data_IF_212854220798
#
_entry.id   IF_212854220798
#
_cell.length_a   1.000
_cell.length_b   1.000
_cell.length_c   1.000
_cell.angle_alpha   90.00
_cell.angle_beta   90.00
_cell.angle_gamma   90.00
#
_symmetry.space_group_name_H-M   'P 1'
#
loop_
_entity.id
_entity.type
_entity.pdbx_description
1 polymer ?
#
# COMPACT_ATOMS: atom_id res chain seq x y z
N UNK A 1 -23.73 21.83 -21.21
CA UNK A 1 -23.55 23.27 -21.14
C UNK A 1 -24.12 23.72 -19.70
N UNK A 2 -23.14 24.26 -19.26
CA UNK A 2 -22.31 25.21 -18.64
C UNK A 2 -21.23 24.97 -17.35
N UNK A 3 -19.91 24.72 -17.79
CA UNK A 3 -19.00 24.86 -16.69
C UNK A 3 -18.87 26.56 -16.29
N UNK A 4 -19.43 26.62 -15.15
CA UNK A 4 -19.03 28.22 -14.78
C UNK A 4 -17.12 27.74 -13.89
N UNK A 5 -16.50 29.00 -14.59
CA UNK A 5 -15.38 29.24 -14.44
C UNK A 5 -15.66 28.95 -12.11
N UNK A 6 -14.29 28.39 -11.85
CA UNK A 6 -14.06 28.05 -10.72
C UNK A 6 -13.00 29.25 -10.30
N UNK A 7 -13.26 30.08 -9.50
CA UNK A 7 -12.44 31.38 -8.73
C UNK A 7 -11.80 30.73 -7.44
N UNK A 8 -10.55 30.84 -7.31
CA UNK A 8 -9.80 29.99 -6.48
C UNK A 8 -10.00 30.60 -4.79
N UNK A 9 -11.08 30.48 -4.49
CA UNK A 9 -11.12 30.21 -2.88
C UNK A 9 -10.85 29.23 -2.43
N UNK A 10 -10.25 28.97 -1.80
CA UNK A 10 -9.99 27.44 -0.53
C UNK A 10 -11.46 27.36 0.50
N UNK A 11 -12.45 27.47 0.06
CA UNK A 11 -13.36 26.98 0.94
C UNK A 11 -13.36 25.52 2.15
N UNK A 12 -13.33 25.94 3.11
CA UNK A 12 -13.04 24.90 4.31
C UNK A 12 -14.32 24.67 4.64
N UNK A 13 -15.10 23.35 3.91
CA UNK A 13 -16.47 22.72 4.17
C UNK A 13 -16.37 22.21 5.28
N UNK A 14 -16.70 22.33 6.40
CA UNK A 14 -16.96 21.12 7.59
C UNK A 14 -17.71 20.13 7.13
N UNK A 15 -17.28 18.95 6.91
CA UNK A 15 -17.74 17.86 6.49
C UNK A 15 -18.24 16.90 7.59
N UNK A 16 -19.43 16.30 7.07
CA UNK A 16 -20.62 15.88 8.34
C UNK A 16 -20.27 14.12 8.66
N UNK A 17 -19.92 13.50 7.46
CA UNK A 17 -19.67 11.87 7.64
C UNK A 17 -18.78 11.32 6.43
N UNK A 18 -18.78 10.07 6.56
CA UNK A 18 -17.83 9.49 5.23
C UNK A 18 -19.13 8.14 4.78
N UNK A 19 -19.63 8.29 3.52
CA UNK A 19 -20.09 6.81 3.27
C UNK A 19 -19.59 5.91 2.22
N UNK A 20 -19.93 4.90 2.28
CA UNK A 20 -19.79 3.45 1.53
C UNK A 20 -20.41 3.32 0.30
N UNK A 21 -20.20 3.56 -0.41
CA UNK A 21 -21.45 3.78 -1.56
C UNK A 21 -21.00 2.42 -3.21
N UNK A 22 -19.80 1.49 -2.30
CA UNK A 22 -19.66 0.07 -3.11
C UNK A 22 -18.73 0.93 -4.16
N UNK A 23 -17.67 -0.33 -4.52
CA UNK A 23 -16.40 -0.38 -5.28
C UNK A 23 -15.28 0.35 -4.25
N UNK A 24 -14.83 0.16 -3.65
CA UNK A 24 -13.83 1.09 -2.91
C UNK A 24 -13.77 2.18 -2.68
N UNK A 25 -14.81 3.22 -2.48
CA UNK A 25 -15.06 4.54 -3.11
C UNK A 25 -15.85 5.28 -1.70
N UNK A 26 -14.78 5.97 -1.02
CA UNK A 26 -15.26 6.86 0.12
C UNK A 26 -15.57 7.98 -0.30
N UNK A 27 -17.34 8.48 -0.08
CA UNK A 27 -17.49 10.07 -0.36
C UNK A 27 -17.22 10.83 1.01
N UNK A 28 -16.76 11.78 0.98
CA UNK A 28 -17.16 13.00 2.07
C UNK A 28 -18.63 13.76 1.62
N UNK A 29 -19.42 13.81 2.43
CA UNK A 29 -20.44 14.87 2.77
C UNK A 29 -20.56 15.49 3.21
N UNK A 30 -20.86 16.66 2.68
CA UNK A 30 -21.83 17.67 3.61
C UNK A 30 -23.25 18.71 2.67
N UNK A 31 -23.61 19.01 3.81
CA UNK A 31 -25.02 19.80 3.76
C UNK A 31 -24.97 21.24 3.59
N UNK A 32 -25.07 22.29 2.49
CA UNK A 32 -25.39 23.52 2.30
C UNK A 32 -27.08 23.70 2.00
N UNK A 33 -27.56 24.27 2.12
CA UNK A 33 -29.33 24.74 1.85
C UNK A 33 -29.89 23.82 1.48
N UNK A 34 -29.97 22.28 2.31
CA UNK A 34 -30.76 21.44 1.92
C UNK A 34 -30.09 20.79 1.11
N UNK A 35 -29.42 21.25 0.10
CA UNK A 35 -27.99 20.27 -0.64
C UNK A 35 -27.48 19.63 0.13
N UNK A 36 -27.19 17.80 -0.28
CA UNK A 36 -25.76 17.08 0.45
C UNK A 36 -24.91 17.17 -1.45
N UNK A 37 -23.97 17.49 -1.11
CA UNK A 37 -22.52 17.39 -1.87
C UNK A 37 -21.51 16.73 -1.54
N UNK A 38 -20.98 15.87 -1.68
CA UNK A 38 -20.52 14.62 -1.95
C UNK A 38 -19.07 14.95 -3.03
N UNK A 39 -18.20 14.70 -2.13
CA UNK A 39 -16.71 15.10 -2.57
C UNK A 39 -16.05 13.66 -2.46
N UNK A 40 -15.35 12.96 -3.52
CA UNK A 40 -14.74 11.88 -3.87
C UNK A 40 -13.41 12.29 -2.75
N UNK A 41 -13.17 11.21 -2.02
CA UNK A 41 -11.71 11.54 -0.53
C UNK A 41 -10.62 11.14 -1.60
N UNK A 42 -10.98 10.43 -3.08
CA UNK A 42 -9.31 10.12 -3.73
C UNK A 42 -9.31 11.38 -4.35
N UNK A 43 -8.73 12.62 -3.82
CA UNK A 43 -8.25 13.86 -4.60
C UNK A 43 -6.86 13.63 -4.39
N UNK A 44 -6.43 12.76 -4.53
CA UNK A 44 -4.69 12.13 -5.00
C UNK A 44 -4.78 11.60 -6.33
N UNK A 45 -5.61 10.73 -6.77
CA UNK A 45 -5.10 10.09 -7.97
C UNK A 45 -5.98 10.74 -9.15
N UNK A 46 -5.19 11.09 -9.96
CA UNK A 46 -5.87 11.68 -11.45
C UNK A 46 -6.83 11.20 -12.01
N UNK A 47 -7.55 12.69 -12.21
CA UNK A 47 -9.14 12.69 -12.95
C UNK A 47 -8.96 11.60 -14.59
N UNK A 48 -9.60 10.91 -14.19
CA UNK A 48 -9.49 9.58 -15.59
C UNK A 48 -10.80 9.88 -15.93
N UNK A 49 -11.35 10.07 -17.48
CA UNK A 49 -12.27 10.18 -18.17
C UNK A 49 -13.42 9.03 -17.68
N UNK A 50 -14.76 9.15 -17.68
CA UNK A 50 -15.55 8.00 -18.20
C UNK A 50 -15.97 7.38 -19.16
N UNK A 51 -14.66 8.12 -20.32
CA UNK A 51 -14.45 6.77 -21.72
C UNK A 51 -13.01 6.08 -21.91
N UNK A 52 -12.30 6.53 -20.53
CA UNK A 52 -10.75 5.69 -20.69
C UNK A 52 -11.05 4.20 -19.90
N UNK A 53 -11.13 3.27 -20.85
CA UNK A 53 -10.96 1.83 -20.06
C UNK A 53 -10.12 1.38 -18.80
N UNK A 54 -10.75 1.68 -17.60
CA UNK A 54 -10.04 1.46 -16.63
C UNK A 54 -8.69 0.31 -16.87
N UNK A 55 -7.68 0.85 -17.26
CA UNK A 55 -6.53 -0.25 -17.21
C UNK A 55 -6.33 -0.23 -15.96
N UNK A 56 -6.92 -1.43 -15.08
CA UNK A 56 -6.31 -0.96 -13.40
C UNK A 56 -4.85 -0.22 -13.19
N UNK A 57 -5.22 0.74 -13.00
CA UNK A 57 -3.59 1.47 -12.33
C UNK A 57 -3.29 1.03 -11.20
N UNK A 58 -2.14 0.17 -11.48
CA UNK A 58 -1.59 -0.61 -10.75
C UNK A 58 -0.69 0.96 -9.54
N UNK A 59 -0.93 0.24 -8.21
CA UNK A 59 -0.52 1.30 -7.23
C UNK A 59 0.59 1.32 -7.21
N UNK A 60 0.96 2.40 -7.36
CA UNK A 60 2.75 2.64 -7.22
C UNK A 60 3.14 2.58 -5.70
N UNK A 61 4.13 2.00 -5.70
CA UNK A 61 4.65 2.38 -3.76
C UNK A 61 5.23 3.45 -3.66
N UNK A 62 4.75 4.46 -3.00
CA UNK A 62 5.49 5.94 -2.47
C UNK A 62 6.68 5.75 -2.19
N UNK A 63 7.59 6.56 -3.26
CA UNK A 63 9.36 6.37 -3.37
C UNK A 63 9.81 5.14 -3.53
N UNK A 64 9.33 4.35 -4.10
CA UNK A 64 10.00 3.15 -4.59
C UNK A 64 11.48 3.08 -5.18
N UNK A 65 12.10 4.44 -5.60
CA UNK A 65 13.34 4.29 -6.15
C UNK A 65 14.01 4.93 -5.12
N UNK A 66 14.25 5.47 -4.33
CA UNK A 66 14.76 5.70 -2.99
C UNK A 66 14.96 4.37 -2.23
N UNK A 67 13.79 3.85 -1.79
CA UNK A 67 13.98 2.98 -1.44
C UNK A 67 14.80 1.26 -2.00
N UNK A 68 14.88 1.55 -3.15
CA UNK A 68 15.51 0.69 -3.71
C UNK A 68 17.39 1.35 -3.84
N UNK A 69 17.45 2.43 -4.08
CA UNK A 69 18.85 2.89 -3.79
C UNK A 69 19.16 3.00 -2.62
N UNK A 70 18.72 3.39 -1.35
CA UNK A 70 18.76 3.11 0.01
C UNK A 70 18.87 1.38 0.55
N UNK A 71 18.26 0.70 -0.09
CA UNK A 71 18.16 -0.63 0.33
C UNK A 71 19.14 -1.70 -0.32
N UNK A 72 19.54 -1.31 -1.34
CA UNK A 72 20.79 -1.45 -2.37
C UNK A 72 20.24 -3.02 -2.40
N UNK A 73 18.93 -3.64 -2.73
CA UNK A 73 19.08 -5.25 -3.31
C UNK A 73 19.90 -5.59 -4.05
N UNK A 74 20.61 -7.20 -3.43
CA UNK A 74 21.47 -7.82 -4.17
C UNK A 74 20.75 -9.33 -3.87
N UNK A 75 21.52 -10.05 -4.33
CA UNK A 75 21.49 -11.70 -4.73
C UNK A 75 21.55 -12.34 -3.40
N UNK A 76 20.59 -13.00 -2.80
CA UNK A 76 20.89 -13.67 -1.61
C UNK A 76 20.44 -12.77 -0.29
N UNK A 77 20.12 -11.25 -0.30
CA UNK A 77 19.91 -10.22 0.87
C UNK A 77 18.70 -11.00 1.11
N UNK A 78 18.30 -10.77 2.30
CA UNK A 78 17.34 -11.17 3.44
C UNK A 78 16.52 -9.20 4.23
N UNK A 79 15.47 -9.21 3.82
CA UNK A 79 14.68 -7.75 4.06
C UNK A 79 13.57 -8.59 4.96
N UNK A 80 13.19 -7.60 6.08
CA UNK A 80 11.59 -7.40 6.56
C UNK A 80 11.28 -6.41 6.30
N UNK A 81 10.08 -6.64 5.28
CA UNK A 81 9.08 -5.45 4.95
C UNK A 81 7.92 -5.38 6.44
N UNK A 82 8.39 -4.71 7.33
CA UNK A 82 7.01 -4.55 8.80
C UNK A 82 5.89 -3.91 7.99
N UNK A 83 5.48 -3.31 7.15
CA UNK A 83 4.34 -2.47 7.04
C UNK A 83 4.16 -3.48 5.15
N UNK A 84 3.96 -4.37 5.58
CA UNK A 84 3.42 -4.82 3.71
C UNK A 84 2.59 -4.52 3.39
N UNK A 85 1.45 -4.54 4.12
CA UNK A 85 -0.41 -4.02 2.97
C UNK A 85 -0.29 -4.63 1.60
N UNK A 86 0.02 -4.11 0.83
CA UNK A 86 -0.54 -4.70 -0.49
C UNK A 86 0.87 -5.95 -1.00
N UNK A 87 1.61 -5.57 -0.49
CA UNK A 87 3.37 -5.76 -1.24
C UNK A 87 3.95 -5.33 -2.34
N UNK A 88 3.28 -3.96 -2.29
CA UNK A 88 3.37 -3.20 -3.35
C UNK A 88 5.53 -2.42 -3.19
N UNK A 89 6.15 -2.48 -2.32
CA UNK A 89 7.69 -2.45 -2.11
C UNK A 89 7.92 -3.99 -2.30
N UNK A 90 7.68 -4.76 -1.45
CA UNK A 90 8.11 -5.75 -1.10
C UNK A 90 8.37 -6.75 -2.61
N UNK A 91 7.27 -6.39 -4.22
CA UNK A 91 7.04 -6.94 -4.84
C UNK A 91 8.61 -6.26 -5.70
N UNK A 92 8.66 -5.38 -5.91
CA UNK A 92 9.86 -4.25 -6.00
C UNK A 92 11.31 -4.60 -6.06
N UNK A 93 11.35 -5.01 -5.07
CA UNK A 93 12.64 -5.89 -4.23
C UNK A 93 12.76 -6.81 -4.97
N UNK A 94 11.97 -7.70 -4.82
CA UNK A 94 11.87 -9.06 -5.60
C UNK A 94 11.99 -8.99 -6.80
N UNK A 95 11.59 -7.97 -8.06
CA UNK A 95 11.71 -7.61 -8.90
C UNK A 95 13.29 -7.10 -9.61
N UNK A 96 13.65 -6.14 -8.35
CA UNK A 96 15.08 -5.91 -9.05
C UNK A 96 16.41 -6.94 -8.56
N UNK A 97 16.20 -8.10 -8.09
CA UNK A 97 17.18 -8.67 -7.49
C UNK A 97 16.70 -10.15 -7.35
N UNK A 98 17.44 -11.18 -8.28
CA UNK A 98 17.35 -12.75 -7.70
C UNK A 98 17.48 -13.31 -6.58
N UNK A 99 16.57 -14.29 -5.71
CA UNK A 99 17.20 -15.12 -4.83
C UNK A 99 16.70 -13.79 -3.25
N UNK A 100 15.89 -13.26 -3.50
CA UNK A 100 15.87 -12.07 -2.15
C UNK A 100 15.00 -12.70 -1.39
N UNK A 101 15.14 -13.15 0.10
CA UNK A 101 14.50 -13.50 0.99
C UNK A 101 13.71 -12.15 1.60
N UNK A 102 12.15 -12.05 1.78
CA UNK A 102 11.33 -10.98 2.76
C UNK A 102 10.60 -11.51 3.44
N UNK A 103 10.30 -11.39 4.98
CA UNK A 103 9.54 -11.88 5.74
C UNK A 103 8.61 -10.41 6.06
N UNK A 104 7.39 -10.62 4.96
CA UNK A 104 6.23 -9.80 5.09
C UNK A 104 5.57 -10.08 5.85
N UNK A 105 5.72 -8.88 6.55
CA UNK A 105 5.38 -8.64 8.39
C UNK A 105 3.64 -7.67 8.01
N UNK A 106 2.80 -7.81 8.59
CA UNK A 106 1.81 -7.13 9.14
C UNK A 106 1.06 -7.38 10.05
N UNK A 107 0.02 -6.14 10.86
CA UNK A 107 -0.94 -6.82 12.03
C UNK A 107 -2.48 -6.81 11.30
N UNK A 108 -2.25 -6.11 9.82
CA UNK A 108 -3.62 -6.50 9.62
C UNK A 108 -3.98 -7.61 8.79
N UNK A 109 -5.02 -9.02 8.88
CA UNK A 109 -4.92 -10.33 8.56
C UNK A 109 -5.22 -10.13 7.07
N UNK A 110 -5.77 -8.96 6.13
CA UNK A 110 -5.49 -8.96 5.00
C UNK A 110 -4.55 -8.45 4.07
N UNK A 111 -3.72 -8.26 4.87
CA UNK A 111 -2.48 -8.21 4.32
C UNK A 111 -1.75 -9.28 4.03
N UNK A 112 -1.71 -9.78 5.74
CA UNK A 112 -1.60 -11.38 5.65
C UNK A 112 -1.81 -12.59 4.91
N UNK A 113 -3.21 -12.23 4.02
CA UNK A 113 -3.46 -12.75 3.04
C UNK A 113 -3.13 -12.26 1.70
N UNK A 114 -2.45 -11.25 1.72
CA UNK A 114 -1.74 -10.90 -0.06
C UNK A 114 -0.69 -11.44 0.28
N UNK A 115 0.00 -11.82 1.64
CA UNK A 115 1.48 -11.96 1.77
C UNK A 115 1.52 -13.69 1.28
N UNK A 116 0.32 -13.80 2.32
CA UNK A 116 0.18 -15.88 1.48
C UNK A 116 -0.01 -15.98 -0.08
N UNK A 117 -0.95 -15.37 -0.19
CA UNK A 117 -0.72 -15.40 -2.04
C UNK A 117 0.23 -15.09 -2.53
N UNK A 118 1.01 -13.78 -2.33
CA UNK A 118 2.31 -13.52 -2.79
C UNK A 118 3.56 -14.64 -2.57
N UNK A 119 3.25 -15.56 -1.58
CA UNK A 119 4.25 -16.62 -1.01
C UNK A 119 4.32 -17.63 -2.09
N UNK A 120 2.98 -17.89 -3.07
CA UNK A 120 2.60 -18.87 -3.52
C UNK A 120 3.45 -18.54 -5.13
N UNK A 121 3.64 -17.49 -5.54
CA UNK A 121 4.25 -17.11 -6.74
C UNK A 121 5.82 -17.10 -6.23
N UNK A 122 5.98 -16.30 -5.45
CA UNK A 122 7.49 -16.11 -4.68
C UNK A 122 8.10 -17.82 -3.54
N UNK A 123 7.64 -19.14 -3.79
CA UNK A 123 7.81 -20.02 -2.73
C UNK A 123 9.45 -19.92 -2.30
N UNK A 124 9.16 -19.62 -0.74
CA UNK A 124 10.75 -19.69 0.22
C UNK A 124 11.16 -18.37 0.12
N UNK A 125 10.92 -17.40 -0.65
CA UNK A 125 11.22 -16.16 -0.89
C UNK A 125 10.54 -14.80 0.21
N UNK A 126 9.33 -15.30 -0.13
CA UNK A 126 8.35 -14.73 0.81
C UNK A 126 7.91 -15.20 2.04
N UNK A 127 8.08 -15.02 3.33
CA UNK A 127 7.80 -15.79 4.48
C UNK A 127 6.92 -14.26 5.03
N UNK A 128 4.88 -14.49 4.62
CA UNK A 128 3.93 -14.35 5.68
C UNK A 128 4.31 -14.33 7.03
N UNK A 129 4.32 -13.13 7.53
CA UNK A 129 3.75 -13.06 8.85
C UNK A 129 2.56 -12.03 9.78
N UNK A 130 2.03 -12.71 10.51
CA UNK A 130 0.72 -12.23 11.04
C UNK A 130 1.14 -11.75 12.73
N UNK A 131 1.43 -10.19 12.77
CA UNK A 131 2.18 -9.38 13.66
C UNK A 131 2.30 -8.24 14.23
N UNK A 132 2.52 -7.50 15.23
CA UNK A 132 2.76 -6.17 15.36
C UNK A 132 4.92 -6.40 15.14
N UNK A 133 5.17 -5.15 14.69
CA UNK A 133 6.72 -5.02 15.09
C UNK A 133 7.78 -5.34 15.82
N UNK A 134 6.93 -4.54 17.44
CA UNK A 134 7.07 -5.15 18.43
C UNK A 134 7.19 -6.76 18.51
N UNK A 135 6.49 -7.21 18.28
CA UNK A 135 6.70 -8.93 17.95
C UNK A 135 7.20 -9.89 16.73
N UNK A 136 7.85 -9.09 16.25
CA UNK A 136 8.70 -9.33 14.96
C UNK A 136 10.31 -10.50 15.53
N UNK A 137 10.61 -9.86 16.90
CA UNK A 137 11.82 -11.03 17.24
C UNK A 137 11.24 -12.10 17.55
N UNK A 138 10.29 -12.22 18.34
CA UNK A 138 9.22 -13.67 18.96
C UNK A 138 8.88 -14.53 17.48
N UNK A 139 8.39 -13.59 16.48
CA UNK A 139 8.17 -14.59 15.22
C UNK A 139 8.99 -14.59 14.47
N UNK A 140 10.69 -13.82 14.37
CA UNK A 140 11.98 -14.21 13.37
C UNK A 140 12.28 -16.02 14.56
N UNK A 141 12.32 -15.93 15.69
CA UNK A 141 12.45 -17.28 16.48
C UNK A 141 12.32 -18.58 15.99
N UNK A 142 10.58 -18.53 15.23
CA UNK A 142 10.26 -20.13 14.78
C UNK A 142 10.73 -20.22 13.19
N UNK A 143 11.56 -18.94 12.21
CA UNK A 143 11.86 -19.19 11.58
C UNK A 143 13.78 -19.98 11.32
N UNK A 144 14.04 -19.96 12.61
CA UNK A 144 15.64 -19.58 13.17
C UNK A 144 16.47 -18.82 12.09
N UNK A 145 16.30 -17.50 12.11
CA UNK A 145 16.60 -16.74 11.45
C UNK A 145 17.87 -16.23 12.56
N UNK A 146 20.06 -16.24 11.76
CA UNK A 146 20.76 -16.14 12.13
C UNK A 146 21.12 -14.57 13.37
N UNK A 147 21.29 -14.98 13.99
CA UNK A 147 21.72 -12.88 14.32
C UNK A 147 22.34 -12.26 13.39
N UNK A 148 22.21 -10.48 13.34
CA UNK A 148 23.00 -10.17 11.95
C UNK A 148 22.66 -10.38 10.57
N UNK A 149 21.94 -11.41 10.59
CA UNK A 149 21.46 -11.71 8.86
C UNK A 149 20.22 -10.91 7.91
N UNK A 150 20.17 -9.83 9.01
CA UNK A 150 18.74 -9.17 7.90
C UNK A 150 19.87 -7.64 7.31
N UNK A 151 19.91 -7.84 6.68
CA UNK A 151 20.18 -6.90 5.42
C UNK A 151 19.45 -5.61 5.42
N UNK A 152 18.12 -5.53 5.58
CA UNK A 152 17.22 -4.12 5.78
C UNK A 152 16.04 -4.64 6.01
N UNK A 153 15.13 -3.56 6.76
CA UNK A 153 14.39 -3.64 7.25
C UNK A 153 13.17 -1.94 6.32
N UNK A 154 12.32 -2.10 5.85
CA UNK A 154 11.20 -1.34 5.20
C UNK A 154 10.12 -1.04 6.03
#
# INVERSE_FOLDING_TARGET
>A
MLLKKMNNMIHIHRYYGMKYLSRNIYYLFWKQNDIIYLKNSRKYSKIINENDNIKNTSHIPVMVNEVLHYLEPSPGKIFVDMTFGAGGHSMKILESSPNIKIFALDRDPIAHQYALKLSEKYPEQIIPLLGRFSELPQLLCKYKVNVNSIDGFI
#
